data_IF_824380926295
#
_entry.id   IF_824380926295
#
_cell.length_a   1.000
_cell.length_b   1.000
_cell.length_c   1.000
_cell.angle_alpha   90.00
_cell.angle_beta   90.00
_cell.angle_gamma   90.00
#
_symmetry.space_group_name_H-M   'P 1'
#
loop_
_entity.id
_entity.type
_entity.pdbx_description
1 polymer ?
#
# COMPACT_ATOMS: atom_id res chain seq x y z
N UNK A 1 46.04 16.16 -38.36
CA UNK A 1 45.74 16.28 -37.08
C UNK A 1 44.29 15.72 -37.19
N UNK A 2 44.60 14.38 -36.45
CA UNK A 2 43.46 13.78 -36.54
C UNK A 2 42.16 14.22 -35.57
N UNK A 3 40.69 14.18 -36.19
CA UNK A 3 39.71 14.41 -35.79
C UNK A 3 39.53 13.41 -34.55
N UNK A 4 39.41 13.39 -33.30
CA UNK A 4 38.46 12.25 -32.68
C UNK A 4 37.09 13.15 -32.53
N UNK A 5 35.89 11.78 -33.13
CA UNK A 5 34.90 12.55 -33.07
C UNK A 5 33.94 12.58 -31.91
N UNK A 6 33.66 13.30 -31.51
CA UNK A 6 33.11 13.69 -30.17
C UNK A 6 31.66 13.43 -30.12
N UNK A 7 31.68 12.13 -29.57
CA UNK A 7 30.58 11.18 -28.82
C UNK A 7 30.02 11.99 -28.28
N UNK A 8 28.86 12.78 -27.87
CA UNK A 8 27.55 13.30 -26.75
C UNK A 8 27.47 11.99 -26.16
N UNK A 9 27.91 11.28 -24.73
CA UNK A 9 27.82 10.81 -23.90
C UNK A 9 26.66 11.21 -23.40
N UNK A 10 26.16 9.83 -23.63
CA UNK A 10 24.47 10.09 -23.08
C UNK A 10 24.40 9.67 -21.47
N UNK A 11 23.78 10.44 -21.21
CA UNK A 11 23.55 10.24 -19.53
C UNK A 11 22.45 9.41 -19.24
N UNK A 12 22.57 8.53 -18.16
CA UNK A 12 21.30 7.59 -18.09
C UNK A 12 21.11 7.63 -16.97
N UNK A 13 20.15 7.34 -16.36
CA UNK A 13 19.77 7.22 -15.04
C UNK A 13 18.77 6.03 -15.06
N UNK A 14 18.79 5.20 -13.74
CA UNK A 14 17.53 4.63 -13.54
C UNK A 14 16.89 4.41 -11.83
N UNK A 15 15.53 4.53 -12.32
CA UNK A 15 14.72 4.86 -10.96
C UNK A 15 13.65 3.94 -10.87
N UNK A 16 13.22 3.80 -9.45
CA UNK A 16 12.20 3.04 -9.05
C UNK A 16 10.97 3.73 -8.57
N UNK A 17 10.06 3.89 -9.64
CA UNK A 17 8.99 4.84 -9.35
C UNK A 17 8.44 4.73 -8.05
N UNK A 18 8.33 3.43 -7.89
CA UNK A 18 7.04 2.62 -6.98
C UNK A 18 7.85 2.93 -5.94
N UNK A 19 9.30 2.58 -5.35
CA UNK A 19 10.18 3.22 -4.10
C UNK A 19 9.59 4.29 -3.80
N UNK A 20 10.13 5.22 -4.73
CA UNK A 20 10.50 6.61 -4.80
C UNK A 20 9.09 7.11 -3.73
N UNK A 21 8.04 6.35 -4.59
CA UNK A 21 6.68 6.81 -3.81
C UNK A 21 5.99 6.20 -2.60
N UNK A 22 6.94 4.92 -1.82
CA UNK A 22 6.38 4.58 -0.99
C UNK A 22 6.94 4.87 0.35
N UNK A 23 8.27 4.83 0.00
CA UNK A 23 9.20 5.16 0.73
C UNK A 23 9.59 7.21 1.41
N UNK A 24 8.69 7.67 0.58
CA UNK A 24 8.32 9.18 0.82
C UNK A 24 8.01 9.47 1.90
N UNK A 25 8.13 10.30 3.04
CA UNK A 25 7.89 10.67 4.29
C UNK A 25 6.17 10.85 4.99
N UNK A 26 6.09 11.37 3.73
CA UNK A 26 4.40 11.36 3.66
C UNK A 26 3.57 10.44 3.36
N UNK A 27 4.20 9.23 2.57
CA UNK A 27 3.65 8.14 2.76
C UNK A 27 3.89 7.39 3.90
N UNK A 28 4.86 7.49 4.82
CA UNK A 28 5.20 6.69 5.98
C UNK A 28 3.97 7.09 7.18
N UNK A 29 3.94 8.63 6.78
CA UNK A 29 2.93 9.41 7.70
C UNK A 29 1.55 8.78 7.58
N UNK A 30 1.39 8.72 6.43
CA UNK A 30 -0.23 8.20 5.57
C UNK A 30 -0.01 6.48 6.24
N UNK A 31 0.93 5.63 6.37
CA UNK A 31 0.71 4.58 6.78
C UNK A 31 0.49 4.44 8.15
N UNK A 32 0.88 5.41 9.32
CA UNK A 32 1.22 5.51 10.41
C UNK A 32 -0.58 6.00 10.84
N UNK A 33 -0.77 6.65 9.93
CA UNK A 33 -2.47 7.59 10.13
C UNK A 33 -3.45 6.50 9.86
N UNK A 34 -3.09 5.93 8.97
CA UNK A 34 -4.25 4.57 8.30
C UNK A 34 -4.36 3.42 9.66
N UNK A 35 -2.94 2.98 9.88
CA UNK A 35 -2.81 2.15 10.89
C UNK A 35 -4.05 2.53 12.13
N UNK A 36 -3.94 3.93 12.96
CA UNK A 36 -4.56 4.30 13.60
C UNK A 36 -6.04 4.34 12.87
N UNK A 37 -6.08 5.32 12.25
CA UNK A 37 -7.73 5.41 11.72
C UNK A 37 -8.66 3.77 11.65
N UNK A 38 -7.60 3.10 10.56
CA UNK A 38 -8.60 1.83 10.61
C UNK A 38 -8.67 0.66 11.49
N UNK A 39 -7.11 0.84 12.58
CA UNK A 39 -7.04 -0.39 13.73
C UNK A 39 -8.35 -0.40 14.39
N UNK A 40 -9.40 0.16 15.25
CA UNK A 40 -10.29 -0.50 15.53
C UNK A 40 -11.18 -0.98 15.04
N UNK A 41 -11.39 -0.64 13.24
CA UNK A 41 -12.14 -1.09 12.57
C UNK A 41 -11.97 -2.89 12.35
N UNK A 42 -10.46 -3.14 12.08
CA UNK A 42 -9.81 -4.13 11.75
C UNK A 42 -10.08 -5.10 13.05
N UNK A 43 -9.60 -4.39 14.38
CA UNK A 43 -10.01 -5.15 15.67
C UNK A 43 -11.25 -5.89 16.25
N UNK A 44 -12.61 -4.81 15.67
CA UNK A 44 -13.89 -5.32 15.63
C UNK A 44 -14.29 -6.53 14.88
N UNK A 45 -13.80 -6.38 13.61
CA UNK A 45 -14.00 -7.45 12.35
C UNK A 45 -12.97 -8.98 12.88
N UNK A 46 -11.53 -8.72 13.54
CA UNK A 46 -11.13 -9.62 13.86
C UNK A 46 -11.86 -10.39 14.81
N UNK A 47 -12.58 -9.45 16.02
CA UNK A 47 -13.38 -10.19 17.21
C UNK A 47 -14.81 -11.06 16.44
N UNK A 48 -15.08 -10.49 15.63
CA UNK A 48 -16.87 -11.05 15.18
C UNK A 48 -16.22 -12.25 14.31
N UNK A 49 -15.02 -12.44 13.62
CA UNK A 49 -14.58 -13.90 12.67
C UNK A 49 -13.98 -14.78 13.90
N UNK A 50 -13.56 -14.61 15.39
CA UNK A 50 -13.32 -14.98 16.25
C UNK A 50 -14.39 -15.75 16.82
N UNK A 51 -15.79 -14.82 16.93
CA UNK A 51 -16.74 -15.45 18.05
C UNK A 51 -17.54 -16.25 16.81
N UNK A 52 -17.79 -15.60 15.74
CA UNK A 52 -18.55 -16.70 14.68
C UNK A 52 -17.89 -17.74 14.30
N UNK A 53 -16.43 -18.27 14.67
CA UNK A 53 -15.58 -19.21 14.45
C UNK A 53 -15.95 -20.41 15.51
N UNK A 54 -15.97 -19.51 16.85
CA UNK A 54 -16.33 -20.12 18.34
C UNK A 54 -18.09 -21.02 18.33
N UNK A 55 -18.61 -20.28 17.72
CA UNK A 55 -20.50 -20.90 17.56
C UNK A 55 -20.43 -21.98 16.46
N UNK A 56 -19.79 -21.68 15.48
CA UNK A 56 -19.58 -22.81 14.42
C UNK A 56 -18.92 -23.73 14.90
N UNK A 57 -17.68 -24.30 15.99
CA UNK A 57 -17.40 -24.86 16.68
C UNK A 57 -17.85 -25.72 17.31
N UNK A 58 -18.76 -24.91 18.47
CA UNK A 58 -20.00 -25.25 19.16
C UNK A 58 -21.32 -25.78 19.01
N UNK A 59 -21.32 -25.69 17.44
CA UNK A 59 -22.45 -26.22 16.94
C UNK A 59 -21.90 -27.29 16.44
N UNK A 60 -21.19 -27.53 15.71
CA UNK A 60 -20.47 -28.93 15.19
C UNK A 60 -20.14 -29.49 16.11
N UNK A 61 -19.30 -29.30 17.23
CA UNK A 61 -19.42 -30.41 18.01
C UNK A 61 -19.88 -30.77 19.24
N UNK A 62 -20.88 -30.22 19.59
CA UNK A 62 -21.97 -30.15 21.12
C UNK A 62 -23.70 -30.47 19.88
N UNK A 63 -23.55 -30.13 18.76
CA UNK A 63 -24.97 -29.43 18.26
C UNK A 63 -26.16 -30.84 18.19
N UNK A 64 -25.49 -31.95 18.28
CA UNK A 64 -26.45 -32.85 18.28
C UNK A 64 -26.78 -33.38 19.98
N UNK A 65 -25.80 -32.92 21.25
CA UNK A 65 -26.35 -32.51 22.35
C UNK A 65 -27.35 -31.49 22.55
N UNK A 66 -27.48 -30.54 21.96
CA UNK A 66 -28.25 -29.06 22.59
C UNK A 66 -30.22 -29.56 22.22
N UNK A 67 -30.24 -28.92 23.40
CA UNK A 67 -31.27 -28.41 23.02
C UNK A 67 -32.16 -27.88 21.66
N UNK A 68 -33.29 -27.94 21.17
CA UNK A 68 -33.59 -27.35 20.00
C UNK A 68 -33.68 -26.21 19.80
N UNK A 69 -34.14 -25.27 20.87
CA UNK A 69 -34.10 -23.98 21.12
C UNK A 69 -32.51 -23.14 21.51
N UNK A 70 -31.93 -23.55 21.95
CA UNK A 70 -30.30 -23.27 22.69
C UNK A 70 -29.65 -23.32 21.24
N UNK A 71 -29.97 -24.82 20.22
CA UNK A 71 -29.20 -24.61 18.67
C UNK A 71 -30.05 -23.62 17.64
N UNK A 72 -30.73 -23.47 17.75
CA UNK A 72 -31.61 -22.32 17.05
C UNK A 72 -30.97 -21.13 17.18
N UNK A 73 -30.78 -20.50 18.57
CA UNK A 73 -30.51 -19.27 19.16
C UNK A 73 -28.78 -19.47 18.74
N UNK A 74 -28.11 -20.51 18.68
CA UNK A 74 -26.63 -20.09 18.48
C UNK A 74 -26.15 -20.30 16.69
N UNK A 75 -27.69 -20.69 16.13
CA UNK A 75 -27.50 -20.43 14.49
C UNK A 75 -28.16 -19.27 13.92
N UNK A 76 -28.78 -18.29 15.07
CA UNK A 76 -29.09 -17.12 14.68
C UNK A 76 -27.96 -16.53 15.04
N UNK A 77 -27.35 -16.47 15.67
CA UNK A 77 -26.36 -15.47 16.58
C UNK A 77 -25.23 -15.55 15.60
N UNK A 78 -24.53 -17.08 15.04
CA UNK A 78 -23.99 -17.26 14.10
C UNK A 78 -23.56 -16.18 12.72
N UNK A 79 -24.83 -16.63 12.46
CA UNK A 79 -25.82 -15.60 11.12
C UNK A 79 -25.59 -14.26 10.84
N UNK A 80 -26.19 -13.69 11.85
CA UNK A 80 -25.79 -12.25 12.47
C UNK A 80 -24.19 -11.87 12.53
N UNK A 81 -23.67 -13.08 13.20
CA UNK A 81 -22.22 -12.24 13.40
C UNK A 81 -21.45 -12.21 11.94
N UNK A 82 -21.75 -13.19 11.30
CA UNK A 82 -21.40 -13.98 9.89
C UNK A 82 -21.53 -12.55 8.76
N UNK A 83 -23.09 -12.01 9.13
CA UNK A 83 -23.68 -11.13 8.01
C UNK A 83 -22.91 -9.22 9.08
N UNK A 84 -22.96 -8.97 9.89
CA UNK A 84 -22.04 -8.15 10.46
C UNK A 84 -20.17 -7.97 10.00
N UNK A 85 -20.12 -9.09 10.14
CA UNK A 85 -18.52 -9.11 9.54
C UNK A 85 -18.60 -8.71 7.80
N UNK A 86 -19.38 -9.64 7.30
CA UNK A 86 -19.44 -9.53 6.06
C UNK A 86 -19.40 -7.77 5.35
N UNK A 87 -20.43 -7.32 6.18
CA UNK A 87 -20.70 -5.93 5.99
C UNK A 87 -19.73 -4.93 6.03
N UNK A 88 -19.16 -5.25 7.33
CA UNK A 88 -18.30 -4.41 8.03
C UNK A 88 -16.75 -4.44 7.61
N UNK A 89 -16.13 -5.40 6.82
CA UNK A 89 -15.50 -6.05 5.83
C UNK A 89 -15.29 -5.64 4.72
N UNK A 90 -16.48 -5.28 3.99
CA UNK A 90 -16.97 -4.76 2.48
C UNK A 90 -16.54 -2.60 3.04
N UNK A 91 -17.25 -2.33 3.80
CA UNK A 91 -17.01 -0.75 4.40
C UNK A 91 -15.66 -0.22 4.93
N UNK A 92 -15.07 -1.61 5.66
CA UNK A 92 -13.29 -0.76 5.66
C UNK A 92 -12.74 -1.02 4.63
N UNK A 93 -12.75 -2.34 3.21
CA UNK A 93 -12.28 -2.30 2.33
C UNK A 93 -12.61 -0.97 1.63
N UNK A 94 -13.76 -0.81 1.17
CA UNK A 94 -14.29 0.97 0.30
C UNK A 94 -13.50 1.41 1.07
N UNK A 95 -13.77 2.09 2.37
CA UNK A 95 -13.12 3.08 2.87
C UNK A 95 -11.25 3.23 2.80
N UNK A 96 -10.52 1.99 3.29
CA UNK A 96 -9.33 1.85 2.57
C UNK A 96 -9.05 2.24 1.08
N UNK A 97 -9.63 2.06 0.21
CA UNK A 97 -9.64 1.94 -1.13
C UNK A 97 -9.74 3.80 -1.60
N UNK A 98 -10.60 4.00 -0.58
CA UNK A 98 -10.89 5.71 -0.84
C UNK A 98 -9.70 6.46 -0.10
N UNK A 99 -9.36 5.88 0.79
CA UNK A 99 -8.26 6.73 1.76
C UNK A 99 -7.04 6.59 0.71
N UNK A 100 -6.55 5.07 0.10
CA UNK A 100 -5.39 5.07 -0.57
C UNK A 100 -4.98 5.79 -1.84
N UNK A 101 -6.42 5.78 -2.58
CA UNK A 101 -6.47 6.80 -3.81
C UNK A 101 -6.51 8.30 -3.83
N UNK A 102 -6.61 8.44 -2.50
CA UNK A 102 -6.74 10.12 -2.05
C UNK A 102 -5.33 10.39 -1.58
N UNK A 103 -4.74 9.61 -1.08
CA UNK A 103 -3.00 9.48 -0.36
C UNK A 103 -2.33 9.33 -2.16
N UNK A 104 -2.34 8.81 -2.94
CA UNK A 104 -2.06 8.70 -4.75
C UNK A 104 -1.94 9.61 -5.11
N UNK A 105 -3.21 10.35 -5.28
CA UNK A 105 -3.86 11.68 -5.91
C UNK A 105 -2.79 12.76 -5.15
N UNK A 106 -2.58 12.55 -4.21
CA UNK A 106 -1.73 14.00 -3.57
C UNK A 106 -0.48 13.43 -3.77
N UNK A 107 0.56 12.18 -3.68
CA UNK A 107 1.70 12.07 -4.04
C UNK A 107 2.11 12.10 -5.12
N UNK A 108 1.36 11.63 -6.31
CA UNK A 108 1.61 11.35 -7.68
C UNK A 108 2.14 12.57 -8.13
N UNK A 109 1.53 13.85 -8.05
CA UNK A 109 2.23 15.16 -8.70
C UNK A 109 3.81 15.44 -7.74
N UNK A 110 3.74 15.45 -6.32
CA UNK A 110 4.48 15.79 -5.84
C UNK A 110 5.84 15.09 -6.54
N UNK A 111 6.03 13.47 -6.59
CA UNK A 111 6.54 12.92 -6.98
C UNK A 111 7.33 13.08 -8.52
N UNK A 112 5.80 13.22 -9.47
CA UNK A 112 6.77 13.78 -10.86
C UNK A 112 7.57 15.02 -10.92
N UNK A 113 7.17 16.08 -10.07
CA UNK A 113 7.62 17.16 -9.78
C UNK A 113 9.43 17.10 -9.27
N UNK A 114 9.66 15.97 -8.17
CA UNK A 114 10.76 16.08 -8.00
C UNK A 114 11.39 15.01 -8.55
N UNK A 115 10.90 14.12 -9.32
CA UNK A 115 11.46 13.52 -10.52
C UNK A 115 11.88 14.04 -11.54
N UNK A 116 11.48 15.12 -11.96
CA UNK A 116 11.42 16.80 -13.22
C UNK A 116 12.71 17.41 -12.32
N UNK A 117 13.02 17.63 -11.18
CA UNK A 117 14.24 18.51 -10.87
C UNK A 117 15.50 17.70 -10.37
N UNK A 118 15.15 16.25 -10.30
CA UNK A 118 16.18 15.57 -10.47
C UNK A 118 16.90 15.44 -11.56
N UNK A 119 15.96 15.34 -12.56
CA UNK A 119 16.70 14.62 -14.06
C UNK A 119 17.57 16.36 -14.82
N UNK A 120 16.54 17.36 -14.30
CA UNK A 120 17.79 18.64 -14.65
C UNK A 120 18.35 19.12 -14.28
N UNK A 121 18.72 18.49 -12.78
CA UNK A 121 19.92 18.94 -12.19
C UNK A 121 21.18 18.10 -12.83
N UNK A 122 20.54 16.36 -12.57
CA UNK A 122 21.78 15.92 -13.29
C UNK A 122 22.22 15.46 -14.85
N UNK A 123 21.44 16.61 -15.32
CA UNK A 123 21.39 16.88 -16.91
C UNK A 123 21.25 15.06 -17.90
N UNK A 124 19.84 14.29 -17.08
CA UNK A 124 20.37 13.08 -17.41
C UNK A 124 19.57 13.24 -19.11
N UNK A 125 19.70 12.06 -19.91
CA UNK A 125 18.98 11.91 -21.72
C UNK A 125 17.59 10.94 -21.02
N UNK A 126 18.13 9.95 -20.54
CA UNK A 126 17.69 8.65 -20.37
C UNK A 126 17.12 8.50 -18.87
N UNK A 127 16.11 7.75 -18.53
CA UNK A 127 15.47 6.89 -17.28
C UNK A 127 14.87 6.11 -17.59
N UNK A 128 15.83 4.96 -17.34
CA UNK A 128 15.14 3.54 -17.11
C UNK A 128 14.71 3.04 -15.87
N UNK A 129 12.92 2.63 -16.12
CA UNK A 129 12.29 1.94 -14.95
C UNK A 129 13.44 0.60 -14.45
N UNK A 130 13.24 1.11 -12.75
CA UNK A 130 14.41 -0.02 -12.36
C UNK A 130 13.63 -1.95 -12.70
N UNK A 131 12.78 -1.78 -13.04
CA UNK A 131 12.43 -3.34 -13.16
C UNK A 131 12.27 -3.62 -14.91
N UNK A 132 13.20 -2.79 -15.45
CA UNK A 132 13.15 -3.06 -16.70
C UNK A 132 15.04 -3.16 -16.53
N UNK A 133 15.52 -3.43 -15.96
CA UNK A 133 17.28 -3.45 -15.52
C UNK A 133 17.55 -4.20 -14.81
N UNK A 134 18.30 -5.36 -15.51
CA UNK A 134 18.88 -6.54 -14.70
C UNK A 134 20.31 -6.37 -13.51
N UNK A 135 20.70 -5.14 -13.86
CA UNK A 135 21.87 -5.05 -12.66
C UNK A 135 22.02 -3.29 -13.46
N UNK A 136 22.08 -2.53 -11.63
CA UNK A 136 22.36 -1.20 -12.08
C UNK A 136 23.43 -1.15 -11.00
N UNK A 137 24.92 -0.17 -11.37
CA UNK A 137 25.47 0.21 -10.33
C UNK A 137 24.87 1.54 -9.61
N UNK A 138 25.13 1.84 -8.28
CA UNK A 138 24.51 3.19 -7.64
C UNK A 138 24.71 4.22 -8.36
N UNK A 139 25.99 4.42 -9.07
CA UNK A 139 26.06 5.94 -9.59
C UNK A 139 24.60 6.17 -10.55
N UNK A 140 24.34 5.40 -11.08
CA UNK A 140 23.05 5.59 -11.97
C UNK A 140 21.70 5.78 -11.42
N UNK A 141 21.36 4.88 -9.95
CA UNK A 141 20.34 4.55 -9.33
C UNK A 141 19.77 6.05 -8.67
N UNK A 142 18.87 7.10 -9.13
CA UNK A 142 18.42 8.30 -8.74
C UNK A 142 17.37 7.85 -7.50
N UNK A 143 16.55 6.79 -7.20
CA UNK A 143 15.77 6.41 -7.00
C UNK A 143 15.82 7.80 -5.15
N UNK A 144 16.72 7.05 -4.73
CA UNK A 144 17.11 7.83 -3.36
C UNK A 144 17.16 9.74 -3.66
N UNK A 145 17.70 9.86 -4.30
CA UNK A 145 17.66 11.18 -4.94
C UNK A 145 16.27 11.51 -4.92
N UNK A 146 15.36 11.16 -5.31
CA UNK A 146 14.15 11.73 -5.81
C UNK A 146 13.15 11.68 -4.48
N UNK A 147 13.25 10.54 -3.72
CA UNK A 147 13.19 10.71 -2.69
C UNK A 147 13.35 12.02 -1.79
N UNK A 148 14.52 11.87 -1.30
CA UNK A 148 14.99 13.42 -0.91
C UNK A 148 14.59 14.61 -1.13
N UNK A 149 14.50 14.45 -2.43
CA UNK A 149 14.09 15.70 -2.92
C UNK A 149 12.18 16.37 -2.79
N UNK A 150 11.49 14.71 -3.01
CA UNK A 150 10.11 14.89 -3.25
C UNK A 150 9.72 14.89 -1.49
N UNK A 151 10.58 14.57 -0.22
CA UNK A 151 10.80 14.95 1.02
C UNK A 151 11.02 16.51 1.36
N UNK A 152 11.62 17.43 0.44
CA UNK A 152 11.55 18.59 0.29
C UNK A 152 10.31 19.65 -0.08
N UNK A 153 9.74 19.16 -0.75
CA UNK A 153 8.33 19.63 -1.57
C UNK A 153 7.50 19.55 -0.54
N UNK A 154 7.29 20.67 0.23
CA UNK A 154 6.12 21.32 0.58
C UNK A 154 4.41 20.65 0.72
#
# INVERSE_FOLDING_TARGET
>A
MMATPAFAEMKIAVLNYQMALLESDAAKKYAVDAEKKFGPQLNKLKTLESDAKRIQDRLVKEGEKMQQAERERLELEFKQKARDFQFQSKELNEAKAVADRDMLKQLKPKLDQAVEEVLKKGSYDLVLERGAVIDVKPQFDITRQVIERMNQLR
#
